data_IF_401633845127
#
_entry.id   IF_401633845127
#
_cell.length_a   1.000
_cell.length_b   1.000
_cell.length_c   1.000
_cell.angle_alpha   90.00
_cell.angle_beta   90.00
_cell.angle_gamma   90.00
#
_symmetry.space_group_name_H-M   'P 1'
#
loop_
_entity.id
_entity.type
_entity.pdbx_description
1 polymer ?
#
# COMPACT_ATOMS: atom_id res chain seq x y z
N UNK A 1 9.07 13.11 3.94
CA UNK A 1 8.52 14.49 3.55
C UNK A 1 7.51 14.29 3.01
N UNK A 2 6.53 15.72 2.93
CA UNK A 2 5.41 16.05 3.17
C UNK A 2 4.93 16.62 2.06
N UNK A 3 3.75 16.51 1.35
CA UNK A 3 3.16 15.84 -0.70
C UNK A 3 1.99 17.88 -0.40
N UNK A 4 2.63 18.56 -1.10
CA UNK A 4 1.44 19.77 -1.39
C UNK A 4 1.31 20.23 -2.36
N UNK A 5 0.31 19.94 -2.92
CA UNK A 5 -0.17 20.28 -4.35
C UNK A 5 -1.13 21.59 -4.35
N UNK A 6 -0.78 22.41 -5.79
CA UNK A 6 -1.28 23.69 -6.21
C UNK A 6 -2.31 23.47 -6.91
N UNK A 7 -2.69 23.82 -7.64
CA UNK A 7 -4.20 24.20 -8.39
C UNK A 7 -3.61 24.02 -9.87
N UNK A 8 -2.75 24.03 -10.48
CA UNK A 8 -2.24 24.22 -11.52
C UNK A 8 -1.95 22.72 -11.57
N UNK A 9 -2.34 22.23 -13.23
CA UNK A 9 -1.74 21.11 -13.23
C UNK A 9 -0.59 20.57 -13.73
N UNK A 10 0.34 21.58 -14.32
CA UNK A 10 1.92 20.84 -14.84
C UNK A 10 2.70 21.48 -13.53
N UNK A 11 2.30 22.46 -12.63
CA UNK A 11 2.94 22.47 -11.04
C UNK A 11 3.06 21.25 -10.18
N UNK A 12 1.56 20.67 -9.99
CA UNK A 12 1.17 19.64 -9.82
C UNK A 12 1.89 17.98 -9.76
N UNK A 13 2.21 18.24 -11.42
CA UNK A 13 2.98 17.24 -12.07
C UNK A 13 5.18 17.31 -11.77
N UNK A 14 4.95 18.81 -11.92
CA UNK A 14 6.75 18.78 -11.64
C UNK A 14 7.09 18.68 -10.21
N UNK A 15 5.33 18.62 -9.23
CA UNK A 15 6.06 18.89 -7.68
C UNK A 15 5.86 17.26 -7.62
N UNK A 16 4.97 16.24 -7.84
CA UNK A 16 4.92 14.75 -7.59
C UNK A 16 6.22 14.04 -8.26
N UNK A 17 6.63 14.69 -9.49
CA UNK A 17 8.12 14.39 -10.36
C UNK A 17 9.33 14.46 -9.46
N UNK A 18 9.44 15.81 -8.75
CA UNK A 18 10.40 15.95 -7.94
C UNK A 18 10.51 15.05 -6.32
N UNK A 19 9.59 14.68 -5.84
CA UNK A 19 9.64 13.97 -5.00
C UNK A 19 9.76 12.30 -5.35
N UNK A 20 9.27 11.52 -6.26
CA UNK A 20 9.46 10.02 -6.43
C UNK A 20 10.99 9.64 -6.08
N UNK A 21 11.82 10.03 -6.98
CA UNK A 21 13.38 9.53 -6.48
C UNK A 21 13.31 9.71 -5.16
N UNK A 22 13.48 10.94 -4.15
CA UNK A 22 13.70 10.84 -2.98
C UNK A 22 12.40 10.12 -2.04
N UNK A 23 11.69 9.83 -2.38
CA UNK A 23 10.29 8.87 -1.66
C UNK A 23 10.91 7.38 -1.74
N UNK A 24 11.15 6.93 -3.32
CA UNK A 24 11.73 5.94 -3.49
C UNK A 24 13.03 5.32 -2.61
N UNK A 25 13.87 6.29 -2.48
CA UNK A 25 15.15 5.77 -1.59
C UNK A 25 14.84 5.85 -0.14
N UNK A 26 13.90 7.03 0.36
CA UNK A 26 13.64 6.97 1.99
C UNK A 26 13.26 5.58 2.30
N UNK A 27 12.18 4.49 1.48
CA UNK A 27 11.36 4.00 1.14
C UNK A 27 12.05 2.61 1.44
N UNK A 28 13.38 2.56 0.48
CA UNK A 28 14.71 1.34 0.22
C UNK A 28 15.17 1.36 1.28
N UNK A 29 15.53 2.47 1.77
CA UNK A 29 16.56 2.51 3.28
C UNK A 29 15.97 1.65 4.35
N UNK A 30 14.10 2.69 4.36
CA UNK A 30 13.72 1.81 6.07
C UNK A 30 13.54 0.43 5.73
N UNK A 31 13.10 -0.22 5.11
CA UNK A 31 12.47 -1.56 4.52
C UNK A 31 13.73 -2.40 4.58
N UNK A 32 15.54 -2.01 4.40
CA UNK A 32 16.63 -2.43 4.33
C UNK A 32 16.75 -2.92 5.92
N UNK A 33 16.88 -1.41 6.79
CA UNK A 33 17.14 -1.45 8.10
C UNK A 33 15.97 -2.35 8.90
N UNK A 34 14.86 -2.10 8.44
CA UNK A 34 13.53 -2.86 9.09
C UNK A 34 13.52 -4.56 8.87
N UNK A 35 14.00 -4.84 7.54
CA UNK A 35 14.29 -6.70 7.51
C UNK A 35 15.90 -7.06 8.24
N UNK A 36 16.70 -6.27 8.45
CA UNK A 36 18.13 -6.48 8.83
C UNK A 36 17.58 -7.67 10.54
N UNK A 37 18.12 -9.23 9.84
CA UNK A 37 18.29 -10.09 10.79
C UNK A 37 16.68 -11.56 11.09
N UNK A 38 16.27 -10.62 9.60
CA UNK A 38 14.98 -11.80 9.26
C UNK A 38 15.02 -12.79 8.50
N UNK A 39 14.74 -13.68 7.87
CA UNK A 39 14.63 -14.70 6.96
C UNK A 39 14.10 -14.36 5.80
N UNK A 40 14.67 -14.15 4.54
CA UNK A 40 14.06 -13.29 3.64
C UNK A 40 13.07 -13.87 3.04
N UNK A 41 12.96 -15.32 3.28
CA UNK A 41 11.56 -16.01 2.59
C UNK A 41 10.47 -16.63 3.38
N UNK A 42 11.24 -16.65 5.18
CA UNK A 42 10.09 -16.42 5.89
C UNK A 42 9.12 -15.62 6.02
N UNK A 43 7.58 -16.26 6.40
CA UNK A 43 6.74 -15.39 6.40
C UNK A 43 6.84 -14.44 7.77
N UNK A 44 6.80 -13.33 8.24
CA UNK A 44 6.62 -12.09 9.26
C UNK A 44 5.21 -11.68 9.21
N UNK A 45 4.91 -10.84 10.59
CA UNK A 45 3.93 -10.11 10.89
C UNK A 45 3.61 -9.60 12.13
N UNK A 46 4.23 -8.12 12.15
CA UNK A 46 3.77 -7.36 13.43
C UNK A 46 2.74 -6.40 12.70
N UNK A 47 1.94 -5.72 14.06
CA UNK A 47 0.95 -4.82 13.79
C UNK A 47 0.81 -4.09 15.22
N UNK A 48 0.64 -2.90 15.15
CA UNK A 48 0.23 -1.70 16.11
C UNK A 48 -1.04 -1.35 15.88
N UNK A 49 -1.74 -1.31 17.04
CA UNK A 49 -2.86 -0.27 16.87
C UNK A 49 -2.69 0.62 17.88
N UNK A 50 -3.42 2.05 17.94
CA UNK A 50 -2.93 3.20 18.76
C UNK A 50 -3.90 4.39 18.46
N UNK A 51 -4.59 4.81 19.73
CA UNK A 51 -4.99 6.11 19.16
C UNK A 51 -4.27 7.21 19.74
N UNK A 52 -4.03 8.47 18.83
CA UNK A 52 -2.84 9.70 19.43
C UNK A 52 -3.87 10.31 20.27
N UNK A 53 -2.85 11.14 21.40
CA UNK A 53 -3.36 12.55 22.16
C UNK A 53 -4.59 12.83 21.53
N UNK A 54 -4.79 13.30 20.22
CA UNK A 54 -5.41 14.32 19.18
C UNK A 54 -6.96 13.65 18.99
N UNK A 55 -7.02 12.21 19.16
CA UNK A 55 -8.10 11.34 18.70
C UNK A 55 -8.14 10.01 17.44
N UNK A 56 -7.03 10.86 17.06
CA UNK A 56 -6.66 10.09 15.32
C UNK A 56 -6.68 8.47 15.99
N UNK A 57 -7.30 7.49 15.23
CA UNK A 57 -7.10 5.92 15.09
C UNK A 57 -6.05 5.39 14.10
N UNK A 58 -4.72 5.12 15.11
CA UNK A 58 -3.83 4.23 13.93
C UNK A 58 -3.21 3.38 13.91
N UNK A 59 -2.94 2.73 13.09
CA UNK A 59 -2.97 1.24 12.53
C UNK A 59 -1.04 1.47 11.77
N UNK A 60 -0.34 0.68 12.55
CA UNK A 60 1.23 0.53 11.76
C UNK A 60 1.47 -0.94 11.18
N UNK A 61 1.57 -1.59 10.22
CA UNK A 61 2.11 -2.95 9.54
C UNK A 61 3.13 -3.20 9.16
N UNK A 62 3.86 -4.03 9.63
CA UNK A 62 5.08 -4.58 8.78
C UNK A 62 4.88 -6.32 8.44
N UNK A 63 5.33 -6.44 7.19
CA UNK A 63 4.79 -8.20 6.89
C UNK A 63 6.02 -8.04 5.81
N UNK A 64 6.39 -9.83 5.93
CA UNK A 64 6.54 -10.45 4.94
C UNK A 64 5.99 -11.57 4.34
N UNK A 65 5.53 -11.49 2.85
CA UNK A 65 4.81 -12.55 2.32
C UNK A 65 5.61 -12.89 1.01
N UNK A 66 5.91 -14.60 0.97
CA UNK A 66 6.13 -14.96 0.21
C UNK A 66 5.15 -15.30 -0.70
N UNK A 67 5.29 -15.55 -1.93
CA UNK A 67 4.62 -16.00 -2.99
C UNK A 67 5.73 -16.87 -4.19
N UNK A 68 5.85 -18.06 -3.67
CA UNK A 68 5.49 -19.28 -4.23
C UNK A 68 4.92 -19.45 -4.87
N UNK A 69 5.26 -20.22 -6.40
CA UNK A 69 4.99 -20.40 -7.34
C UNK A 69 4.87 -19.15 -8.41
N UNK A 70 5.52 -17.91 -8.10
CA UNK A 70 5.31 -17.18 -9.06
C UNK A 70 6.15 -16.95 -9.91
N UNK A 71 6.03 -16.23 -11.05
CA UNK A 71 7.27 -16.88 -12.38
C UNK A 71 8.50 -15.50 -11.98
N UNK A 72 8.21 -14.51 -11.62
CA UNK A 72 8.56 -13.33 -11.66
C UNK A 72 8.23 -11.83 -10.66
N UNK A 73 9.32 -11.51 -10.23
CA UNK A 73 9.58 -10.14 -9.57
C UNK A 73 8.51 -9.06 -10.32
N UNK A 74 8.81 -8.99 -11.63
CA UNK A 74 7.77 -8.08 -12.89
C UNK A 74 6.43 -8.91 -12.47
N UNK A 75 6.05 -9.77 -12.40
CA UNK A 75 4.57 -10.43 -12.75
C UNK A 75 4.00 -9.98 -11.18
N UNK A 76 4.99 -10.28 -10.20
CA UNK A 76 3.93 -10.00 -8.69
C UNK A 76 3.41 -8.46 -9.18
N UNK A 77 4.57 -8.01 -9.52
CA UNK A 77 4.78 -6.10 -9.13
C UNK A 77 3.37 -5.84 -10.31
N UNK A 78 3.23 -6.18 -11.52
CA UNK A 78 2.27 -5.54 -12.37
C UNK A 78 0.94 -6.30 -11.73
N UNK A 79 0.57 -7.51 -11.19
CA UNK A 79 -0.39 -7.67 -10.27
C UNK A 79 -0.84 -6.68 -8.92
N UNK A 80 0.32 -6.31 -8.23
CA UNK A 80 0.34 -5.53 -7.28
C UNK A 80 -0.32 -4.01 -7.41
N UNK A 81 0.18 -3.57 -9.08
CA UNK A 81 0.16 -2.43 -9.48
C UNK A 81 -1.43 -2.30 -9.95
N UNK A 82 -1.94 -3.56 -10.48
CA UNK A 82 -3.15 -3.70 -10.88
C UNK A 82 -4.33 -3.51 -9.93
N UNK A 83 -3.93 -4.34 -8.70
CA UNK A 83 -4.64 -3.72 -7.42
C UNK A 83 -4.74 -2.83 -6.82
N UNK A 84 -3.52 -2.24 -7.08
CA UNK A 84 -3.76 -0.55 -6.57
C UNK A 84 -4.42 0.05 -7.16
N UNK A 85 -4.60 0.12 -8.82
CA UNK A 85 -5.42 0.66 -9.69
C UNK A 85 -6.78 0.43 -9.87
N UNK A 86 -7.26 -0.77 -9.45
CA UNK A 86 -8.66 -1.23 -9.44
C UNK A 86 -9.18 -0.75 -7.79
N UNK A 87 -8.77 -0.42 -6.81
CA UNK A 87 -9.05 -0.72 -5.61
C UNK A 87 -10.27 0.19 -5.25
N UNK A 88 -10.75 0.94 -5.83
CA UNK A 88 -12.16 1.73 -5.40
C UNK A 88 -13.04 0.42 -5.45
N UNK A 89 -13.12 -0.27 -6.79
CA UNK A 89 -13.51 -1.70 -6.82
C UNK A 89 -13.37 -3.02 -6.14
N UNK A 90 -12.03 -3.40 -5.80
CA UNK A 90 -11.59 -4.49 -4.75
C UNK A 90 -12.70 -3.94 -3.35
N UNK A 91 -12.44 -2.34 -2.80
CA UNK A 91 -12.89 -1.55 -1.88
C UNK A 91 -14.16 -1.96 -1.74
N UNK A 92 -14.95 -1.68 -3.13
CA UNK A 92 -16.68 -1.73 -2.99
C UNK A 92 -16.89 -3.20 -2.68
N UNK A 93 -16.10 -4.00 -3.49
CA UNK A 93 -17.22 -5.68 -3.60
C UNK A 93 -16.62 -6.29 -1.77
N UNK A 94 -15.24 -5.94 -1.15
CA UNK A 94 -15.25 -6.72 -0.29
C UNK A 94 -15.65 -5.84 1.92
N UNK A 95 -16.01 -4.53 0.86
CA UNK A 95 -16.28 -4.00 2.31
C UNK A 95 -17.90 -3.57 3.00
N UNK A 96 -18.93 -3.93 1.47
CA UNK A 96 -20.07 -3.24 1.35
C UNK A 96 -20.34 -1.97 1.52
N UNK A 97 -19.31 -1.07 1.28
CA UNK A 97 -19.12 0.12 1.35
C UNK A 97 -19.26 0.46 0.09
N UNK A 98 -19.46 1.86 -0.59
CA UNK A 98 -19.30 1.92 -2.23
C UNK A 98 -18.21 3.04 -1.86
N UNK A 99 -17.28 2.64 -2.88
CA UNK A 99 -16.40 3.27 -3.09
C UNK A 99 -15.99 4.10 -4.58
N UNK A 100 -16.09 5.34 -4.73
CA UNK A 100 -15.75 5.60 -5.88
C UNK A 100 -14.45 6.58 -5.96
N UNK A 101 -13.69 7.04 -7.41
CA UNK A 101 -12.40 7.27 -7.60
C UNK A 101 -13.08 9.14 -8.38
N UNK A 102 -12.57 9.53 -7.61
CA UNK A 102 -12.57 11.28 -8.10
C UNK A 102 -12.04 11.98 -8.55
N UNK A 103 -10.40 10.95 -8.98
CA UNK A 103 -9.49 11.74 -9.79
C UNK A 103 -9.31 11.78 -11.56
N UNK A 104 -9.35 13.10 -11.84
CA UNK A 104 -9.98 12.81 -13.61
C UNK A 104 -7.86 13.04 -14.23
N UNK A 105 -6.75 13.01 -13.37
CA UNK A 105 -5.85 12.69 -14.19
C UNK A 105 -4.90 10.90 -13.77
N UNK A 106 -4.89 10.05 -15.26
CA UNK A 106 -4.21 9.26 -15.48
C UNK A 106 -3.06 10.17 -15.46
N UNK A 107 -2.46 9.25 -14.48
CA UNK A 107 -0.84 9.26 -13.67
C UNK A 107 0.44 8.91 -15.28
N UNK A 108 1.29 9.49 -15.08
CA UNK A 108 2.52 9.08 -15.96
C UNK A 108 2.87 7.19 -15.61
N UNK A 109 3.37 6.88 -16.60
CA UNK A 109 3.96 5.31 -16.18
C UNK A 109 4.34 4.98 -15.02
N UNK A 110 5.48 5.99 -14.08
CA UNK A 110 5.61 5.72 -12.72
C UNK A 110 5.21 6.36 -12.10
N UNK A 111 4.25 7.07 -11.90
CA UNK A 111 3.60 8.15 -10.93
C UNK A 111 1.63 8.06 -10.88
N UNK A 112 1.16 8.00 -10.37
CA UNK A 112 -0.23 8.43 -10.28
C UNK A 112 -0.83 9.24 -8.96
N UNK A 113 -1.95 9.79 -8.98
CA UNK A 113 -2.61 10.35 -8.09
C UNK A 113 -4.05 9.73 -7.99
N UNK A 114 -3.97 9.32 -6.93
CA UNK A 114 -5.54 7.94 -6.63
C UNK A 114 -6.47 9.43 -5.63
N UNK A 115 -7.87 9.16 -5.62
CA UNK A 115 -8.51 9.91 -5.29
C UNK A 115 -10.08 9.17 -4.43
N UNK A 116 -9.74 8.32 -3.76
CA UNK A 116 -11.22 7.72 -3.08
C UNK A 116 -11.91 8.28 -2.42
N UNK A 117 -13.18 8.35 -2.23
CA UNK A 117 -14.59 8.29 -1.26
C UNK A 117 -14.87 7.21 -1.57
N UNK A 118 -15.17 6.92 -0.09
CA UNK A 118 -16.02 5.77 0.42
C UNK A 118 -17.41 6.14 1.43
N UNK A 119 -18.54 5.60 1.02
CA UNK A 119 -19.26 5.70 1.94
C UNK A 119 -19.97 4.44 1.97
N UNK A 120 -19.75 4.69 4.09
CA UNK A 120 -19.78 3.44 4.89
C UNK A 120 -21.78 3.29 4.79
N UNK A 121 -22.12 2.37 4.98
CA UNK A 121 -23.62 1.96 5.00
C UNK A 121 -24.52 2.39 6.12
N UNK A 122 -23.37 3.41 6.84
CA UNK A 122 -24.35 4.28 7.97
C UNK A 122 -24.32 5.66 7.24
N UNK A 123 -23.81 5.97 6.37
CA UNK A 123 -23.88 7.35 5.40
C UNK A 123 -23.07 8.08 5.91
N UNK A 124 -21.70 7.44 6.22
CA UNK A 124 -20.81 8.50 6.51
C UNK A 124 -19.98 8.39 5.70
N UNK A 125 -19.06 9.36 4.98
CA UNK A 125 -18.07 9.48 3.74
C UNK A 125 -16.13 9.42 4.56
N UNK A 126 -15.60 8.68 3.76
CA UNK A 126 -14.78 8.84 4.27
C UNK A 126 -13.76 9.30 2.67
N UNK A 127 -13.08 10.16 3.19
CA UNK A 127 -11.76 10.35 1.54
C UNK A 127 -10.30 9.95 1.96
N UNK A 128 -9.88 9.84 0.68
CA UNK A 128 -8.64 9.32 0.92
C UNK A 128 -7.90 9.66 -0.18
N UNK A 129 -7.00 10.35 -0.24
CA UNK A 129 -5.90 10.89 -1.11
C UNK A 129 -4.43 10.41 -1.16
N UNK A 130 -4.26 10.21 -2.19
CA UNK A 130 -2.92 9.14 -2.09
C UNK A 130 -1.94 9.50 -3.65
N UNK A 131 -0.57 9.72 -3.66
CA UNK A 131 0.42 9.29 -4.46
C UNK A 131 1.05 8.43 -4.64
N UNK A 132 0.85 7.47 -6.01
CA UNK A 132 1.79 6.32 -6.16
C UNK A 132 2.86 6.56 -6.77
N UNK A 133 3.95 6.26 -5.89
CA UNK A 133 5.19 6.33 -6.90
C UNK A 133 6.08 4.93 -7.04
N UNK A 134 6.23 4.54 -8.54
CA UNK A 134 6.88 2.97 -8.50
C UNK A 134 7.69 3.21 -9.07
N UNK A 135 9.00 2.37 -8.82
CA UNK A 135 10.26 2.34 -9.54
C UNK A 135 9.91 2.15 -11.01
N UNK A 136 11.53 2.92 -11.85
CA UNK A 136 11.51 2.55 -13.41
C UNK A 136 11.01 1.04 -13.32
N UNK A 137 10.31 0.65 -14.68
CA UNK A 137 9.57 -0.45 -15.35
C UNK A 137 11.39 -1.32 -15.57
N UNK A 138 12.27 -0.71 -16.40
CA UNK A 138 13.97 -1.65 -16.55
C UNK A 138 14.58 -1.35 -15.28
N UNK A 139 14.51 -0.69 -14.19
CA UNK A 139 15.38 -0.61 -12.67
C UNK A 139 15.13 -2.22 -12.07
N UNK A 140 15.56 -3.25 -12.59
CA UNK A 140 15.62 -4.32 -11.65
C UNK A 140 17.23 -4.14 -11.09
N UNK A 141 16.96 -3.43 -9.26
CA UNK A 141 17.90 -3.04 -9.46
C UNK A 141 19.53 -4.13 -9.33
N UNK A 142 20.47 -4.20 -9.99
CA UNK A 142 20.87 -5.35 -9.52
C UNK A 142 21.81 -4.92 -8.08
N UNK A 143 21.45 -5.21 -6.86
CA UNK A 143 22.28 -5.07 -5.62
C UNK A 143 22.27 -6.44 -4.92
N UNK A 144 23.18 -6.63 -4.79
CA UNK A 144 23.28 -8.28 -3.87
C UNK A 144 23.41 -7.79 -2.55
N UNK A 145 23.27 -6.67 -1.94
CA UNK A 145 22.53 -6.38 -0.74
C UNK A 145 21.47 -6.53 -0.37
N UNK A 146 20.64 -6.21 -1.30
CA UNK A 146 19.20 -6.14 -1.16
C UNK A 146 18.60 -7.25 -1.95
N UNK A 147 18.65 -7.71 -3.01
CA UNK A 147 18.38 -9.51 -3.09
C UNK A 147 19.47 -10.16 -3.30
N UNK A 148 19.19 -11.49 -3.06
CA UNK A 148 20.34 -12.95 -3.11
C UNK A 148 20.71 -12.78 -4.74
N UNK A 149 19.56 -12.58 -5.70
CA UNK A 149 20.26 -11.94 -7.06
C UNK A 149 20.03 -10.86 -7.66
N UNK A 150 19.92 -9.98 -6.69
CA UNK A 150 19.94 -8.07 -7.33
C UNK A 150 18.80 -8.30 -8.69
N UNK A 151 17.51 -8.87 -8.11
CA UNK A 151 16.50 -8.26 -8.66
C UNK A 151 15.10 -8.06 -7.68
N UNK A 152 14.96 -6.81 -7.26
CA UNK A 152 13.60 -6.18 -6.96
C UNK A 152 13.73 -5.11 -7.43
N UNK A 153 11.85 -4.40 -7.36
CA UNK A 153 11.35 -3.15 -7.06
C UNK A 153 11.03 -2.44 -6.35
N UNK A 154 10.93 -1.54 -5.99
CA UNK A 154 10.33 -0.53 -5.06
C UNK A 154 9.23 0.28 -5.47
N UNK A 155 7.78 0.83 -4.49
CA UNK A 155 6.97 1.26 -4.13
C UNK A 155 6.45 1.92 -3.60
N UNK A 156 6.57 3.23 -3.70
CA UNK A 156 6.07 4.03 -2.47
C UNK A 156 4.89 4.73 -2.41
N UNK A 157 3.57 4.44 -1.54
CA UNK A 157 2.51 4.91 -1.74
C UNK A 157 2.46 6.32 -0.63
N UNK A 158 1.28 7.36 -0.86
CA UNK A 158 1.91 7.96 0.27
C UNK A 158 0.75 9.26 0.07
N UNK A 159 0.06 9.73 1.44
CA UNK A 159 -0.72 10.71 1.41
C UNK A 159 -0.66 12.14 1.28
N UNK A 160 -1.41 12.90 0.18
CA UNK A 160 -1.64 14.05 0.21
C UNK A 160 -1.90 14.82 1.35
N UNK A 161 -0.44 15.68 1.98
CA UNK A 161 -0.89 16.12 3.62
C UNK A 161 -1.83 17.51 2.77
N UNK A 162 -1.96 18.40 1.75
CA UNK A 162 -2.41 19.36 1.44
C UNK A 162 -2.93 19.40 0.05
N UNK A 163 -4.08 19.72 -0.67
CA UNK A 163 -4.06 20.01 -2.09
C UNK A 163 -5.65 21.39 -2.17
N UNK A 164 -4.97 22.15 -3.16
CA UNK A 164 -5.34 23.78 -3.22
C UNK A 164 -6.59 23.24 -4.19
N UNK A 165 -6.43 22.19 -5.07
CA UNK A 165 -7.34 21.69 -6.50
C UNK A 165 -8.63 21.10 -5.47
N UNK A 166 -7.76 20.28 -5.16
CA UNK A 166 -9.10 19.00 -3.93
C UNK A 166 -8.81 19.17 -2.42
N UNK A 167 -9.60 20.33 -2.03
CA UNK A 167 -9.16 20.51 -0.44
C UNK A 167 -10.15 19.64 0.35
N UNK A 168 -9.32 19.39 1.02
CA UNK A 168 -10.04 18.49 2.22
C UNK A 168 -11.19 19.42 3.13
N UNK A 169 -12.51 18.48 2.98
CA UNK A 169 -13.90 18.83 3.21
C UNK A 169 -14.01 18.44 5.29
N UNK A 170 -13.47 18.76 6.20
CA UNK A 170 -13.24 18.60 7.28
C UNK A 170 -15.14 17.92 8.19
N UNK A 171 -15.82 18.70 7.32
CA UNK A 171 -17.31 18.99 7.78
C UNK A 171 -18.20 18.36 7.55
N UNK A 172 -17.71 17.67 6.16
CA UNK A 172 -18.59 17.12 5.22
C UNK A 172 -17.67 15.72 4.83
N UNK A 173 -16.47 15.07 4.88
CA UNK A 173 -16.25 14.26 5.14
C UNK A 173 -15.06 13.56 6.22
N UNK A 174 -14.58 12.07 6.43
CA UNK A 174 -13.67 11.44 7.57
C UNK A 174 -12.38 11.57 6.49
N UNK A 175 -11.15 12.30 6.85
CA UNK A 175 -10.12 12.33 6.27
C UNK A 175 -9.28 10.77 6.87
N UNK A 176 -8.90 9.90 5.62
CA UNK A 176 -8.11 8.77 6.05
C UNK A 176 -6.74 8.52 4.99
N UNK A 177 -5.71 8.66 6.06
CA UNK A 177 -4.70 9.46 5.44
C UNK A 177 -3.56 7.70 5.44
N UNK A 178 -3.38 7.33 4.41
CA UNK A 178 -2.29 5.84 3.85
C UNK A 178 -0.97 6.14 3.49
N UNK A 179 -0.15 5.86 3.81
CA UNK A 179 1.07 5.98 3.61
C UNK A 179 1.68 3.88 3.62
N UNK A 180 2.63 3.66 2.56
CA UNK A 180 2.57 2.18 2.22
C UNK A 180 4.49 2.62 1.70
N UNK A 181 5.18 1.39 1.78
CA UNK A 181 6.45 1.42 1.37
C UNK A 181 6.47 -0.42 0.80
N UNK A 182 6.76 -0.85 -0.74
CA UNK A 182 6.80 -1.81 -0.56
C UNK A 182 8.06 -2.23 -1.64
N UNK A 183 8.42 -3.60 -1.25
CA UNK A 183 9.95 -3.84 -1.94
C UNK A 183 9.19 -5.16 -2.13
N UNK A 184 8.98 -5.69 -3.57
CA UNK A 184 9.36 -7.09 -3.80
C UNK A 184 10.85 -7.68 -4.99
N UNK A 185 11.43 -8.48 -4.02
CA UNK A 185 12.36 -9.00 -4.47
C UNK A 185 12.49 -10.85 -4.87
N UNK A 186 13.76 -11.46 -4.95
CA UNK A 186 13.05 -12.88 -5.11
C UNK A 186 14.69 -13.02 -4.87
N UNK A 187 14.42 -14.70 -4.26
CA UNK A 187 15.51 -15.46 -3.46
C UNK A 187 15.44 -17.03 -4.28
N UNK A 188 16.17 -17.90 -4.14
CA UNK A 188 15.84 -19.10 -4.36
C UNK A 188 16.48 -19.85 -2.62
N UNK A 189 15.00 -20.48 -2.57
CA UNK A 189 15.29 -21.17 -1.73
C UNK A 189 15.65 -23.01 -2.31
N UNK A 190 16.96 -22.84 -1.53
CA UNK A 190 17.75 -24.24 -2.08
C UNK A 190 16.79 -25.34 -0.54
N UNK A 191 16.31 -25.56 -0.02
CA UNK A 191 15.93 -26.63 1.25
C UNK A 191 14.74 -26.74 0.48
N UNK A 192 14.21 -26.49 -0.09
CA UNK A 192 12.59 -27.37 -0.85
C UNK A 192 12.81 -27.99 -2.07
N UNK A 193 13.99 -27.67 -2.85
CA UNK A 193 14.16 -28.15 -4.23
C UNK A 193 14.62 -29.95 -4.36
N UNK A 194 13.74 -30.77 -5.34
CA UNK A 194 14.21 -32.05 -5.71
C UNK A 194 15.32 -32.70 -5.79
N UNK A 195 15.98 -31.38 -6.83
CA UNK A 195 16.80 -31.78 -7.70
C UNK A 195 18.45 -30.76 -7.42
N UNK A 196 18.54 -30.36 -6.59
CA UNK A 196 19.40 -28.51 -6.29
C UNK A 196 19.06 -27.99 -7.27
N UNK A 197 18.31 -27.51 -8.01
CA UNK A 197 17.64 -26.29 -8.55
C UNK A 197 16.68 -25.97 -7.19
N UNK A 198 17.11 -24.62 -7.07
CA UNK A 198 16.53 -23.89 -6.32
C UNK A 198 15.17 -23.28 -6.17
N UNK A 199 14.25 -23.30 -5.24
CA UNK A 199 12.77 -22.84 -5.98
C UNK A 199 12.65 -21.33 -5.61
N UNK A 200 12.29 -20.77 -6.80
CA UNK A 200 12.32 -19.21 -6.85
C UNK A 200 11.25 -18.65 -6.14
N UNK A 201 11.50 -18.08 -5.02
CA UNK A 201 10.69 -17.47 -4.24
C UNK A 201 10.60 -15.90 -4.61
N UNK A 202 9.36 -15.58 -4.65
CA UNK A 202 9.16 -13.67 -5.00
C UNK A 202 8.41 -13.51 -3.59
N UNK A 203 9.14 -12.27 -2.74
CA UNK A 203 8.37 -11.92 -2.13
C UNK A 203 8.29 -10.57 -2.04
N UNK A 204 7.04 -10.11 -1.26
CA UNK A 204 6.50 -8.86 -0.33
C UNK A 204 7.28 -8.28 0.97
N UNK A 205 7.72 -7.40 0.73
CA UNK A 205 8.07 -6.80 2.07
C UNK A 205 7.38 -5.46 2.16
N UNK A 206 6.47 -5.44 3.04
CA UNK A 206 5.76 -4.28 2.89
C UNK A 206 5.75 -3.61 4.47
N UNK A 207 5.84 -2.01 4.61
CA UNK A 207 5.24 -1.51 5.68
C UNK A 207 4.60 -0.48 5.25
N UNK A 208 3.16 -0.49 6.16
CA UNK A 208 1.93 0.18 6.01
C UNK A 208 1.72 1.23 7.34
N UNK A 209 1.06 2.39 6.88
CA UNK A 209 0.49 3.56 8.02
C UNK A 209 -0.82 3.68 7.76
N UNK A 210 -1.81 3.57 8.66
CA UNK A 210 -3.21 4.63 8.55
C UNK A 210 -3.03 5.27 9.66
N UNK A 211 -3.72 6.30 9.15
CA UNK A 211 -4.01 7.56 10.47
C UNK A 211 -6.07 7.88 9.97
N UNK A 212 -6.69 6.87 10.76
CA UNK A 212 -8.18 7.81 10.41
C UNK A 212 -8.58 8.63 11.38
N UNK A 213 -8.16 10.01 10.83
CA UNK A 213 -8.35 11.47 11.37
C UNK A 213 -9.63 11.50 12.02
N UNK A 214 -9.60 11.96 13.38
CA UNK A 214 -10.89 12.50 14.04
C UNK A 214 -11.61 13.23 13.50
N UNK A 215 -12.82 12.63 13.35
CA UNK A 215 -14.11 13.75 12.83
C UNK A 215 -14.25 14.85 13.39
N UNK A 216 -14.34 16.23 12.54
CA UNK A 216 -14.73 17.50 13.00
C UNK A 216 -15.94 17.56 13.57
N UNK A 217 -16.74 16.25 13.63
CA UNK A 217 -18.40 16.31 13.83
C UNK A 217 -18.42 15.42 14.51
N UNK A 218 -19.44 14.82 15.94
CA UNK A 218 -19.42 14.07 16.85
C UNK A 218 -20.23 13.15 16.05
N UNK A 219 -19.65 11.94 15.65
CA UNK A 219 -20.18 10.36 15.61
C UNK A 219 -20.31 9.66 16.14
N UNK A 220 -21.47 8.67 16.46
CA UNK A 220 -21.80 7.42 17.42
C UNK A 220 -20.51 6.53 17.30
N UNK A 221 -20.18 6.47 18.57
CA UNK A 221 -19.22 5.59 18.54
C UNK A 221 -19.34 3.88 17.72
N UNK A 222 -20.65 3.30 18.17
CA UNK A 222 -20.66 2.25 17.04
C UNK A 222 -20.09 2.30 15.21
N UNK A 223 -20.16 3.65 14.65
CA UNK A 223 -19.80 4.03 13.43
C UNK A 223 -18.27 4.06 13.78
N UNK A 224 -17.98 4.70 14.78
CA UNK A 224 -16.37 5.19 15.03
C UNK A 224 -15.77 3.53 14.53
N UNK A 225 -16.30 2.91 15.44
CA UNK A 225 -15.64 1.67 15.53
C UNK A 225 -16.28 0.48 14.61
N UNK A 226 -17.24 0.63 13.85
CA UNK A 226 -17.49 0.29 12.27
C UNK A 226 -16.33 0.76 11.23
N UNK A 227 -15.93 1.69 11.48
CA UNK A 227 -14.76 2.44 10.48
C UNK A 227 -12.99 2.16 10.86
N UNK A 228 -12.94 1.95 11.79
CA UNK A 228 -12.17 1.39 12.59
C UNK A 228 -11.91 -0.06 12.10
N UNK A 229 -12.75 -1.28 12.34
CA UNK A 229 -12.83 -2.19 12.18
C UNK A 229 -12.31 -2.86 11.17
N UNK A 230 -12.88 -1.98 9.87
CA UNK A 230 -12.88 -1.98 8.56
C UNK A 230 -11.40 -2.07 7.75
N UNK A 231 -10.63 -0.68 8.67
CA UNK A 231 -9.54 -0.59 8.30
C UNK A 231 -8.53 -1.69 8.31
N UNK A 232 -8.23 -2.91 8.76
CA UNK A 232 -7.73 -4.00 9.29
C UNK A 232 -7.38 -5.01 8.23
N UNK A 233 -8.29 -4.80 7.70
CA UNK A 233 -9.06 -5.65 6.51
C UNK A 233 -8.06 -5.52 4.93
N UNK A 234 -8.01 -4.68 4.94
CA UNK A 234 -7.53 -4.21 3.89
C UNK A 234 -5.97 -4.65 2.94
N UNK A 235 -5.53 -4.61 3.71
CA UNK A 235 -3.62 -4.52 3.73
C UNK A 235 -3.95 -6.25 2.97
N UNK A 236 -4.61 -6.91 3.71
CA UNK A 236 -4.43 -8.61 3.18
C UNK A 236 -5.39 -8.69 2.03
N UNK A 237 -6.58 -8.13 1.74
CA UNK A 237 -7.43 -8.35 1.02
C UNK A 237 -6.50 -7.59 -0.73
N UNK A 238 -5.58 -6.71 -0.28
CA UNK A 238 -4.98 -6.68 -1.77
C UNK A 238 -3.44 -7.57 -1.93
N UNK A 239 -3.00 -8.28 -1.25
CA UNK A 239 -2.51 -9.43 -1.00
C UNK A 239 -3.28 -10.64 -2.02
N UNK A 240 -4.16 -11.08 -1.13
CA UNK A 240 -4.94 -12.29 -2.16
C UNK A 240 -6.10 -12.01 -3.07
N UNK A 241 -6.02 -10.54 -3.89
CA UNK A 241 -6.24 -10.22 -5.01
C UNK A 241 -4.81 -10.34 -6.07
N UNK A 242 -3.35 -10.01 -5.30
CA UNK A 242 -2.25 -10.32 -6.23
C UNK A 242 -2.37 -11.75 -6.77
N UNK A 243 -2.21 -12.41 -5.36
CA UNK A 243 -2.51 -14.05 -5.53
C UNK A 243 -3.56 -14.54 -6.76
N UNK A 244 -4.88 -14.17 -6.67
CA UNK A 244 -5.60 -14.71 -7.73
C UNK A 244 -4.81 -14.26 -8.91
N UNK A 245 -4.82 -13.04 -9.45
CA UNK A 245 -4.38 -12.72 -10.47
C UNK A 245 -2.98 -13.73 -11.02
N UNK A 246 -2.13 -14.15 -10.06
CA UNK A 246 -1.08 -14.96 -10.54
C UNK A 246 -1.32 -16.55 -10.65
N UNK A 247 -2.66 -16.74 -9.89
CA UNK A 247 -3.79 -18.08 -10.30
C UNK A 247 -2.91 -18.75 -9.09
N UNK A 248 -2.65 -18.28 -7.78
CA UNK A 248 -1.73 -18.61 -6.84
C UNK A 248 -3.02 -19.11 -5.41
N UNK A 249 -3.73 -19.76 -4.61
CA UNK A 249 -4.02 -19.94 -3.50
C UNK A 249 -3.95 -18.75 -2.55
N UNK A 250 -5.05 -18.57 -2.28
CA UNK A 250 -5.46 -17.41 -1.38
C UNK A 250 -5.10 -17.78 0.16
N UNK A 251 -4.35 -16.92 0.60
CA UNK A 251 -4.16 -17.27 2.36
C UNK A 251 -5.33 -17.23 3.03
N UNK A 252 -5.61 -18.13 3.40
CA UNK A 252 -6.43 -18.42 4.73
C UNK A 252 -6.37 -17.25 6.05
N UNK A 253 -6.89 -16.01 5.71
CA UNK A 253 -6.88 -15.09 6.91
C UNK A 253 -7.54 -15.72 8.09
N UNK A 254 -6.43 -15.93 8.74
CA UNK A 254 -6.67 -16.57 10.03
C UNK A 254 -7.12 -15.37 10.62
N UNK A 255 -7.82 -14.79 10.99
CA UNK A 255 -7.98 -13.22 11.65
C UNK A 255 -8.06 -13.64 13.44
N UNK A 256 -7.43 -12.78 14.35
CA UNK A 256 -6.90 -13.24 15.72
C UNK A 256 -8.04 -13.05 15.93
N UNK A 257 -8.34 -13.85 16.62
CA UNK A 257 -9.50 -13.85 17.65
C UNK A 257 -9.23 -13.11 18.80
#
# INVERSE_FOLDING_TARGET
>A
MKIRLGMDRNDRRKTLSALREPKLEEARQFLMERTQGLSPIAPYFQEERYDTKDGDYCVTRFDVTPFRGAKSVPDVFLALQQAIFNAEIIISETSGNITIREDDELGDNNLSHMRFLSESSLGVQLETNLVLFLDRPQCQMKDVDYAENGRYTIMALDFVDEDKKYPYKPNERIRRDFTTITMISSYQDHTAGIKGEGELVVVITRWAATILRRPSNSISSRVWDDLRNFHHRWPDLMLNCVRQTLGLSALNLVVPK
#
